data_IF_963680613900
#
_entry.id   IF_963680613900
#
_cell.length_a   1.000
_cell.length_b   1.000
_cell.length_c   1.000
_cell.angle_alpha   90.00
_cell.angle_beta   90.00
_cell.angle_gamma   90.00
#
_symmetry.space_group_name_H-M   'P 1'
#
loop_
_entity.id
_entity.type
_entity.pdbx_description
1 polymer ?
#
# COMPACT_ATOMS: atom_id res chain seq x y z
N UNK A 1 -13.67 -23.05 -12.50
CA UNK A 1 -13.13 -21.68 -12.64
C UNK A 1 -11.55 -21.74 -11.76
N UNK A 2 -10.42 -20.85 -12.34
CA UNK A 2 -8.85 -20.65 -11.86
C UNK A 2 -9.30 -19.98 -10.81
N UNK A 3 -8.75 -20.57 -9.89
CA UNK A 3 -9.17 -19.38 -8.74
C UNK A 3 -8.72 -18.46 -8.82
N UNK A 4 -9.35 -17.25 -9.08
CA UNK A 4 -8.41 -16.07 -9.52
C UNK A 4 -7.96 -14.68 -8.28
N UNK A 5 -6.93 -14.89 -8.34
CA UNK A 5 -6.03 -14.84 -7.25
C UNK A 5 -6.46 -13.52 -6.44
N UNK A 6 -6.05 -13.76 -5.26
CA UNK A 6 -6.37 -12.84 -4.12
C UNK A 6 -5.67 -11.36 -4.40
N UNK A 7 -6.46 -10.14 -4.03
CA UNK A 7 -5.88 -9.03 -4.16
C UNK A 7 -4.58 -8.96 -3.35
N UNK A 8 -3.42 -9.26 -4.01
CA UNK A 8 -2.02 -9.16 -2.87
C UNK A 8 -1.40 -7.84 -2.93
N UNK A 9 -2.17 -6.78 -3.75
CA UNK A 9 -1.05 -5.51 -3.93
C UNK A 9 -2.52 -4.44 -3.71
N UNK A 10 -2.47 -2.92 -3.41
CA UNK A 10 -2.72 -2.12 -4.18
C UNK A 10 -2.44 -1.97 -5.90
N UNK A 11 -3.48 -2.31 -7.04
CA UNK A 11 -3.17 -2.32 -8.34
C UNK A 11 -3.06 -0.65 -8.42
N UNK A 12 -1.38 -0.47 -8.69
CA UNK A 12 -1.37 1.52 -8.95
C UNK A 12 -2.60 2.32 -9.94
N UNK A 13 -2.41 3.35 -10.03
CA UNK A 13 -3.40 4.17 -10.77
C UNK A 13 -3.35 3.53 -12.33
N UNK A 14 -5.11 3.22 -12.88
CA UNK A 14 -5.56 2.49 -13.76
C UNK A 14 -4.76 3.60 -15.31
N UNK A 15 -5.62 4.91 -14.96
CA UNK A 15 -5.34 5.91 -15.85
C UNK A 15 -4.07 6.94 -15.55
N UNK A 16 -3.09 7.15 -16.65
CA UNK A 16 -2.52 8.47 -16.35
C UNK A 16 -3.06 9.25 -16.08
N UNK A 17 -2.51 10.43 -15.07
CA UNK A 17 -2.65 11.72 -14.71
C UNK A 17 -2.36 12.60 -15.21
N UNK A 18 -2.84 13.93 -15.28
CA UNK A 18 -2.62 14.94 -16.05
C UNK A 18 -2.18 16.69 -14.92
N UNK A 19 -1.77 17.15 -14.78
CA UNK A 19 -1.84 18.74 -13.87
C UNK A 19 -2.51 19.44 -14.75
N UNK A 20 -3.24 20.40 -14.55
CA UNK A 20 -3.87 21.29 -15.53
C UNK A 20 -3.93 22.73 -14.28
N UNK A 21 -3.07 23.41 -15.32
CA UNK A 21 -3.18 25.13 -14.72
C UNK A 21 -4.40 25.68 -14.80
N UNK A 22 -5.82 24.81 -14.35
CA UNK A 22 -7.16 25.34 -13.83
C UNK A 22 -7.34 24.88 -12.35
N UNK A 23 -8.06 26.04 -11.72
CA UNK A 23 -8.35 25.75 -9.83
C UNK A 23 -9.00 24.14 -9.54
N UNK A 24 -8.87 23.37 -8.85
CA UNK A 24 -9.31 22.45 -8.42
C UNK A 24 -10.83 22.58 -7.34
N UNK A 25 -11.50 21.97 -8.10
CA UNK A 25 -12.73 21.92 -7.93
C UNK A 25 -12.93 21.39 -6.30
N UNK A 26 -12.22 20.59 -5.97
CA UNK A 26 -12.36 20.17 -4.40
C UNK A 26 -12.08 20.56 -3.35
N UNK A 27 -10.62 21.53 -3.30
CA UNK A 27 -9.59 22.27 -2.85
C UNK A 27 -9.64 23.69 -3.33
N UNK A 28 -10.25 24.31 -2.50
CA UNK A 28 -10.16 26.01 -3.04
C UNK A 28 -8.99 26.63 -2.85
N UNK A 29 -7.77 26.64 -2.16
CA UNK A 29 -6.91 26.83 -2.48
C UNK A 29 -6.25 26.25 -3.20
N UNK A 30 -6.21 25.52 -4.29
CA UNK A 30 -5.14 24.61 -5.06
C UNK A 30 -5.41 25.32 -6.65
N UNK A 31 -3.88 26.11 -7.20
CA UNK A 31 -4.41 26.60 -8.16
C UNK A 31 -4.39 26.05 -9.52
N UNK A 32 -4.39 24.22 -9.11
CA UNK A 32 -4.34 23.66 -10.30
C UNK A 32 -5.64 22.11 -10.15
N UNK A 33 -5.31 21.67 -10.94
CA UNK A 33 -6.60 20.59 -10.87
C UNK A 33 -5.56 19.43 -11.69
N UNK A 34 -5.68 17.80 -10.45
CA UNK A 34 -5.38 16.86 -11.42
C UNK A 34 -6.51 15.90 -11.84
N UNK A 35 -6.10 15.18 -12.86
CA UNK A 35 -7.04 14.90 -13.60
C UNK A 35 -7.05 13.22 -13.83
N UNK A 36 -7.66 12.30 -14.14
CA UNK A 36 -7.26 11.18 -15.10
C UNK A 36 -7.63 11.19 -16.50
N UNK A 37 -6.39 11.00 -17.13
CA UNK A 37 -6.49 10.97 -18.50
C UNK A 37 -7.50 9.78 -19.63
N UNK A 38 -7.43 9.30 -20.11
CA UNK A 38 -7.90 8.72 -20.95
C UNK A 38 -6.83 7.18 -21.55
N UNK A 39 -5.93 7.63 -20.93
CA UNK A 39 -4.29 6.87 -21.28
C UNK A 39 -3.93 5.95 -20.23
N UNK A 40 -4.22 4.98 -20.58
CA UNK A 40 -3.89 3.60 -19.62
C UNK A 40 -2.19 3.80 -19.28
N UNK A 41 -2.10 3.41 -17.92
CA UNK A 41 -0.76 3.65 -17.55
C UNK A 41 0.12 2.25 -17.93
N UNK A 42 1.43 2.39 -18.23
CA UNK A 42 2.09 0.94 -18.76
C UNK A 42 1.91 0.05 -17.92
N UNK A 43 2.21 0.26 -16.28
CA UNK A 43 2.14 -0.72 -15.53
C UNK A 43 0.70 -1.74 -15.15
N UNK A 44 -0.32 -0.64 -15.91
CA UNK A 44 -1.56 -1.53 -15.76
C UNK A 44 -1.86 -1.94 -17.18
N UNK A 45 -0.88 -1.75 -18.00
CA UNK A 45 -1.07 -3.09 -19.55
C UNK A 45 0.09 -4.16 -18.91
N UNK A 46 0.98 -3.77 -18.35
CA UNK A 46 2.05 -5.20 -18.02
C UNK A 46 0.74 -6.14 -16.86
N UNK A 47 0.59 -5.19 -16.14
CA UNK A 47 -0.30 -6.30 -14.95
C UNK A 47 -2.04 -6.50 -16.45
N UNK A 48 -1.95 -6.85 -17.78
CA UNK A 48 -3.06 -7.20 -18.37
C UNK A 48 -4.62 -6.74 -17.62
N UNK A 49 -4.75 -5.51 -17.64
CA UNK A 49 -5.91 -5.19 -17.30
C UNK A 49 -7.03 -5.05 -18.43
N UNK A 50 -7.03 -5.63 -19.79
CA UNK A 50 -7.50 -5.93 -20.10
C UNK A 50 -8.75 -7.69 -19.45
N UNK A 51 -8.08 -8.08 -19.26
CA UNK A 51 -8.87 -9.25 -18.51
C UNK A 51 -9.14 -9.40 -17.22
N UNK A 52 -8.91 -8.26 -16.71
CA UNK A 52 -9.12 -8.08 -15.75
C UNK A 52 -10.83 -8.08 -15.22
N UNK A 53 -11.60 -8.45 -14.00
CA UNK A 53 -12.82 -8.41 -14.03
C UNK A 53 -13.02 -7.83 -12.98
N UNK A 54 -13.74 -6.22 -13.19
CA UNK A 54 -14.65 -5.25 -12.13
C UNK A 54 -15.26 -6.60 -10.98
N UNK A 55 -15.18 -5.61 -10.23
CA UNK A 55 -15.77 -6.48 -9.07
C UNK A 55 -16.26 -4.84 -8.24
N UNK A 56 -17.38 -5.27 -7.55
CA UNK A 56 -18.25 -4.16 -6.22
C UNK A 56 -16.64 -3.93 -5.39
N UNK A 57 -16.44 -2.54 -5.40
CA UNK A 57 -15.95 -1.98 -3.82
C UNK A 57 -16.82 -2.16 -2.40
N UNK A 58 -16.76 -3.47 -2.11
CA UNK A 58 -17.41 -2.94 -0.53
C UNK A 58 -16.65 -2.05 0.09
N UNK A 59 -17.06 -1.48 1.34
CA UNK A 59 -16.69 -0.01 2.13
C UNK A 59 -16.29 -0.78 3.52
N UNK A 60 -15.60 -1.75 3.41
CA UNK A 60 -15.14 -2.41 4.82
C UNK A 60 -13.87 -2.57 5.44
N UNK A 61 -13.60 -3.05 6.25
CA UNK A 61 -12.23 -3.48 6.85
C UNK A 61 -11.43 -4.31 6.58
N UNK A 62 -10.72 -4.55 5.57
CA UNK A 62 -9.92 -5.65 4.76
C UNK A 62 -9.38 -6.19 5.63
N UNK A 63 -9.79 -7.82 5.48
CA UNK A 63 -9.62 -9.25 6.41
C UNK A 63 -8.97 -10.30 5.58
N UNK A 64 -8.06 -11.38 6.11
CA UNK A 64 -7.96 -12.55 6.06
C UNK A 64 -7.71 -13.19 6.64
N UNK A 65 -8.24 -14.89 6.19
CA UNK A 65 -8.32 -15.66 6.93
C UNK A 65 -7.04 -17.09 6.40
N UNK A 66 -6.31 -16.95 7.81
CA UNK A 66 -5.31 -17.77 7.36
C UNK A 66 -5.07 -18.78 8.47
N UNK A 67 -4.43 -20.38 8.35
CA UNK A 67 -3.55 -20.91 9.54
C UNK A 67 -2.98 -20.50 10.24
N UNK A 68 -2.84 -20.64 11.60
CA UNK A 68 -1.31 -20.38 11.86
C UNK A 68 -1.68 -21.38 13.12
N UNK A 69 -0.15 -21.31 14.11
CA UNK A 69 -0.25 -22.96 15.07
C UNK A 69 -1.35 -23.46 14.88
N UNK A 70 -1.87 -24.55 13.80
CA UNK A 70 -2.63 -25.61 13.50
C UNK A 70 -4.13 -24.99 13.73
N UNK A 71 -4.23 -23.46 13.85
CA UNK A 71 -5.89 -22.96 14.43
C UNK A 71 -6.33 -21.87 13.20
N UNK A 72 -7.43 -21.45 12.87
CA UNK A 72 -7.49 -20.47 12.22
C UNK A 72 -8.14 -19.40 12.37
N UNK A 73 -6.75 -18.38 12.21
CA UNK A 73 -7.62 -16.90 12.39
C UNK A 73 -7.73 -15.84 11.49
N UNK A 74 -8.59 -14.79 12.05
CA UNK A 74 -8.66 -13.97 11.37
C UNK A 74 -7.78 -12.65 10.98
N UNK A 75 -7.18 -12.21 10.44
CA UNK A 75 -6.00 -11.24 10.09
C UNK A 75 -6.97 -10.15 9.76
N UNK A 76 -6.50 -9.35 10.67
CA UNK A 76 -7.18 -8.08 9.98
C UNK A 76 -5.49 -6.98 10.04
N UNK A 77 -5.87 -5.97 8.59
CA UNK A 77 -4.90 -5.58 8.44
C UNK A 77 -3.78 -4.34 9.10
N UNK A 78 -2.47 -4.89 8.79
CA UNK A 78 -1.70 -4.29 9.63
C UNK A 78 -0.39 -4.07 9.29
N UNK A 79 -0.29 -2.44 8.48
CA UNK A 79 0.63 -2.28 7.76
C UNK A 79 2.12 -1.50 9.18
N UNK A 80 2.87 -2.11 8.26
CA UNK A 80 4.18 -1.48 9.49
C UNK A 80 4.91 -0.17 8.83
N UNK A 81 4.60 0.71 9.57
CA UNK A 81 4.80 2.47 9.12
C UNK A 81 6.04 2.95 9.82
N UNK A 82 6.71 4.24 9.22
CA UNK A 82 7.38 4.54 9.74
C UNK A 82 7.09 5.59 11.17
N UNK A 83 7.99 5.26 11.94
CA UNK A 83 8.34 6.37 13.12
C UNK A 83 7.90 7.93 12.87
N UNK A 84 7.79 8.45 13.95
CA UNK A 84 7.63 10.02 14.01
C UNK A 84 8.90 11.05 13.06
N UNK A 85 9.82 10.62 13.75
CA UNK A 85 10.93 10.95 13.33
C UNK A 85 11.45 10.59 12.18
N UNK A 86 11.45 8.91 11.54
CA UNK A 86 11.95 8.81 10.00
C UNK A 86 10.67 9.52 9.08
N UNK A 87 9.46 9.64 9.37
CA UNK A 87 8.20 9.98 8.67
C UNK A 87 8.77 12.06 8.44
N UNK A 88 9.46 12.11 9.16
CA UNK A 88 9.64 13.80 9.43
C UNK A 88 10.83 14.12 8.25
N UNK A 89 12.03 12.91 8.46
CA UNK A 89 13.14 13.10 7.37
C UNK A 89 13.11 12.36 6.18
N UNK A 90 11.59 11.54 5.99
CA UNK A 90 11.34 11.68 4.59
C UNK A 90 10.78 12.14 3.72
N UNK A 91 9.72 13.03 4.48
CA UNK A 91 9.45 14.17 4.11
C UNK A 91 10.43 15.25 3.54
N UNK A 92 11.30 15.64 4.76
CA UNK A 92 12.57 16.62 3.94
C UNK A 92 12.88 15.90 3.27
N UNK A 93 13.39 14.64 2.94
CA UNK A 93 13.70 14.44 1.43
C UNK A 93 12.95 14.62 0.18
N UNK A 94 11.30 14.06 0.46
CA UNK A 94 10.48 14.45 -0.53
C UNK A 94 10.68 15.85 -1.08
N UNK A 95 10.83 16.93 -0.13
CA UNK A 95 10.50 17.89 -0.55
C UNK A 95 12.21 18.77 -0.99
N UNK A 96 12.85 18.04 -0.73
CA UNK A 96 14.54 18.44 -1.19
C UNK A 96 14.95 18.16 -2.49
N UNK A 97 14.32 17.01 -3.18
CA UNK A 97 14.84 16.11 -3.89
C UNK A 97 13.36 16.04 -5.37
N UNK A 98 14.30 16.78 -6.63
CA UNK A 98 13.11 16.97 -7.60
C UNK A 98 12.86 15.79 -8.56
N UNK A 99 13.90 14.92 -8.34
CA UNK A 99 13.80 13.39 -9.21
C UNK A 99 14.63 12.79 -8.16
N UNK A 100 14.53 10.83 -8.16
CA UNK A 100 14.76 9.57 -8.51
C UNK A 100 15.78 9.77 -7.45
N UNK A 101 14.76 8.51 -6.59
CA UNK A 101 16.69 7.64 -5.89
C UNK A 101 17.44 8.08 -4.70
N UNK A 102 16.90 7.30 -3.46
CA UNK A 102 18.11 7.24 -2.94
C UNK A 102 17.82 7.66 -1.13
N UNK A 103 16.19 7.39 -0.90
CA UNK A 103 16.22 7.08 0.38
C UNK A 103 15.97 5.99 1.37
N UNK A 104 17.14 5.70 1.92
CA UNK A 104 17.86 4.35 2.45
C UNK A 104 16.81 4.40 3.99
N UNK A 105 15.91 3.55 4.10
CA UNK A 105 15.09 3.15 5.22
C UNK A 105 16.27 2.01 5.98
N UNK A 106 16.20 2.80 7.70
CA UNK A 106 16.69 1.58 8.63
C UNK A 106 15.62 0.67 9.45
N UNK A 107 15.44 -0.58 8.84
CA UNK A 107 14.16 -1.15 9.28
C UNK A 107 14.19 -1.42 10.81
N UNK A 108 15.41 -1.12 11.55
CA UNK A 108 15.36 -1.38 12.86
C UNK A 108 14.47 0.09 13.45
N UNK A 109 15.29 1.10 13.00
CA UNK A 109 15.22 2.04 13.64
C UNK A 109 14.11 3.10 13.46
N UNK A 110 13.96 3.18 11.60
CA UNK A 110 12.84 3.87 11.45
C UNK A 110 11.18 3.36 11.30
N UNK A 111 11.02 2.40 11.80
CA UNK A 111 9.52 1.60 12.04
C UNK A 111 9.37 1.52 13.00
N UNK A 112 7.96 1.64 13.19
CA UNK A 112 7.18 1.29 14.59
C UNK A 112 7.22 -0.48 14.85
N UNK A 113 7.58 -0.54 16.47
CA UNK A 113 7.21 -2.23 16.83
C UNK A 113 5.69 -2.70 15.89
N UNK A 114 5.77 -3.86 15.68
CA UNK A 114 4.80 -4.92 15.30
C UNK A 114 4.59 -5.74 16.66
N UNK A 115 3.14 -6.67 16.54
CA UNK A 115 3.40 -7.70 17.74
C UNK A 115 3.70 -8.61 16.88
N UNK A 116 3.97 -9.77 17.83
CA UNK A 116 5.05 -11.14 17.42
C UNK A 116 4.37 -11.70 16.64
N UNK A 117 2.89 -12.01 16.21
CA UNK A 117 1.89 -12.38 15.53
C UNK A 117 1.80 -11.56 14.58
N UNK A 118 2.48 -10.59 14.11
CA UNK A 118 2.22 -10.21 12.89
C UNK A 118 2.96 -10.60 11.48
N UNK A 119 2.48 -10.66 10.52
CA UNK A 119 3.17 -11.69 9.28
C UNK A 119 3.24 -10.08 8.33
N UNK A 120 3.84 -10.03 7.48
CA UNK A 120 4.39 -9.09 6.29
C UNK A 120 3.00 -9.96 5.30
N UNK A 121 2.63 -9.01 4.16
CA UNK A 121 1.91 -9.24 3.12
C UNK A 121 2.61 -10.97 2.27
N UNK A 122 2.35 -11.96 1.16
CA UNK A 122 2.76 -12.18 0.57
C UNK A 122 3.67 -11.84 -0.38
N UNK A 123 3.49 -10.57 -0.98
CA UNK A 123 3.96 -10.27 -2.26
C UNK A 123 5.15 -8.97 -1.67
N UNK A 124 5.48 -9.31 -0.53
CA UNK A 124 6.43 -8.03 -0.09
C UNK A 124 7.38 -8.44 -0.34
N UNK A 125 8.87 -7.47 -0.99
CA UNK A 125 9.82 -7.89 -0.80
C UNK A 125 10.25 -7.45 0.37
N UNK A 126 11.58 -9.03 -0.06
CA UNK A 126 12.53 -9.50 1.05
C UNK A 126 14.19 -8.87 0.53
N UNK A 127 14.71 -8.05 1.59
CA UNK A 127 16.31 -8.73 1.43
C UNK A 127 16.72 -9.15 2.66
N UNK A 128 17.38 -9.88 2.22
CA UNK A 128 18.48 -10.63 3.73
C UNK A 128 17.01 -11.28 4.34
N UNK A 129 16.00 -11.63 3.66
CA UNK A 129 15.29 -12.03 4.90
C UNK A 129 14.20 -11.25 5.53
N UNK A 130 14.20 -9.80 5.33
CA UNK A 130 13.58 -8.97 5.95
C UNK A 130 12.63 -8.47 4.77
N UNK A 131 11.30 -8.08 5.63
CA UNK A 131 9.95 -6.73 4.64
C UNK A 131 10.82 -5.83 4.10
N UNK A 132 11.24 -5.54 2.79
CA UNK A 132 11.07 -3.92 2.60
C UNK A 132 9.87 -3.13 2.60
N UNK A 133 9.73 -1.78 2.94
CA UNK A 133 8.87 -1.14 2.59
C UNK A 133 8.68 -0.65 1.18
N UNK A 134 7.05 -0.10 1.41
CA UNK A 134 7.17 0.56 -0.89
C UNK A 134 7.68 1.63 -0.43
N UNK A 135 7.53 2.56 -1.60
CA UNK A 135 8.17 4.07 -2.03
C UNK A 135 7.51 5.24 -1.32
N UNK A 136 6.42 4.87 -0.16
CA UNK A 136 6.26 5.29 0.22
C UNK A 136 6.66 5.52 1.97
N UNK A 137 6.86 4.45 2.46
CA UNK A 137 7.90 3.76 3.27
C UNK A 137 6.92 2.96 4.48
N UNK A 138 5.48 2.22 4.22
CA UNK A 138 4.75 1.10 4.17
C UNK A 138 5.32 -0.56 3.71
N UNK A 139 5.29 -0.83 4.45
CA UNK A 139 5.30 -2.44 4.99
C UNK A 139 3.70 -3.06 5.13
N UNK A 140 3.32 -3.61 4.05
CA UNK A 140 1.80 -4.22 4.19
C UNK A 140 1.99 -5.57 4.58
N UNK A 141 1.03 -5.60 5.85
CA UNK A 141 0.72 -6.73 6.30
C UNK A 141 -0.60 -6.90 6.96
N UNK A 142 -0.48 -8.04 8.32
CA UNK A 142 -2.07 -8.27 9.20
C UNK A 142 -1.01 -8.93 10.29
N UNK A 143 -1.70 -8.95 11.49
CA UNK A 143 -1.71 -8.98 12.69
C UNK A 143 -2.79 -10.06 13.04
N UNK A 144 -3.52 -11.06 13.64
CA UNK A 144 -4.31 -11.67 14.68
C UNK A 144 -4.96 -10.63 14.95
N UNK A 145 -6.37 -10.28 15.03
CA UNK A 145 -7.16 -9.62 15.83
C UNK A 145 -7.12 -10.41 17.37
N UNK A 146 -6.12 -9.48 17.81
CA UNK A 146 -6.92 -9.85 19.65
C UNK A 146 -7.67 -8.35 19.57
N UNK A 147 -9.48 -9.18 19.80
CA UNK A 147 -10.60 -7.86 20.19
C UNK A 147 -11.60 -8.23 20.11
N UNK A 148 -12.09 -9.08 19.47
CA UNK A 148 -13.02 -9.24 19.22
C UNK A 148 -13.79 -11.06 18.19
N UNK A 149 -13.66 -11.79 19.60
CA UNK A 149 -14.59 -13.11 19.16
C UNK A 149 -16.09 -12.51 18.09
N UNK A 150 -15.83 -12.85 16.81
CA UNK A 150 -17.05 -12.91 16.01
C UNK A 150 -17.91 -13.62 16.40
N UNK A 151 -18.98 -13.42 17.36
CA UNK A 151 -20.50 -14.01 17.52
C UNK A 151 -21.47 -13.43 15.86
#
# INVERSE_FOLDING_TARGET
MRRLGTVQQKTPCVFMTEVQDAPSGKHEAQPFRVVATEHLNSSSLDSDIYTAIATEKLDGTCCYVSTYKGQHYLWARLDRKPNKQAEKKFRKFQSSHKSGTGFTWNLQEDFKAVPDNWVPAQKVQHIDGDPVPDEYGHIPGGSNGYGYGIW
#
